data_IF_477401592602
#
_entry.id   IF_477401592602
#
_cell.length_a   1.000
_cell.length_b   1.000
_cell.length_c   1.000
_cell.angle_alpha   90.00
_cell.angle_beta   90.00
_cell.angle_gamma   90.00
#
_symmetry.space_group_name_H-M   'P 1'
#
loop_
_entity.id
_entity.type
_entity.pdbx_description
1 polymer ?
#
# COMPACT_ATOMS: atom_id res chain seq x y z
N UNK A 1 2.40 6.14 23.02
CA UNK A 1 3.08 5.48 22.39
C UNK A 1 4.69 5.51 23.03
N UNK A 2 5.64 4.88 22.98
CA UNK A 2 7.23 5.33 23.18
C UNK A 2 7.80 4.40 22.54
N UNK A 3 8.95 5.18 21.49
CA UNK A 3 10.09 4.67 20.79
C UNK A 3 10.74 4.20 21.93
N UNK A 4 11.18 2.99 21.69
CA UNK A 4 12.49 1.90 22.76
C UNK A 4 13.53 3.10 22.81
N UNK A 5 13.76 2.97 24.12
CA UNK A 5 15.40 4.28 24.47
C UNK A 5 16.51 3.75 23.75
N UNK A 6 16.30 2.70 22.84
CA UNK A 6 18.03 1.95 22.39
C UNK A 6 17.72 2.38 20.99
N UNK A 7 16.38 2.95 20.22
CA UNK A 7 16.36 3.00 19.23
C UNK A 7 16.29 4.95 18.79
N UNK A 8 16.18 5.76 19.99
CA UNK A 8 16.46 6.99 19.78
C UNK A 8 18.09 7.05 19.54
N UNK A 9 18.37 5.83 20.95
CA UNK A 9 20.45 6.18 20.63
C UNK A 9 20.78 6.15 19.82
N UNK A 10 20.27 4.88 19.18
CA UNK A 10 20.86 4.56 17.92
C UNK A 10 20.63 5.86 16.20
N UNK A 11 19.16 6.37 16.26
CA UNK A 11 19.14 7.28 15.40
C UNK A 11 20.38 8.77 15.85
N UNK A 12 20.26 8.84 17.10
CA UNK A 12 20.94 10.04 17.25
C UNK A 12 22.22 9.96 17.10
N UNK A 13 22.61 9.10 17.10
CA UNK A 13 24.36 9.10 17.14
C UNK A 13 24.26 8.84 15.68
N UNK A 14 22.96 8.13 14.17
CA UNK A 14 23.52 7.76 13.31
C UNK A 14 23.11 8.70 11.92
N UNK A 15 22.84 9.69 12.69
CA UNK A 15 22.26 10.90 11.76
C UNK A 15 22.27 12.25 11.93
N UNK A 16 22.95 13.53 11.58
CA UNK A 16 22.69 14.73 11.56
C UNK A 16 21.68 15.08 10.91
N UNK A 17 20.42 14.58 10.88
CA UNK A 17 19.49 14.98 9.68
C UNK A 17 18.22 15.21 10.47
N UNK A 18 17.58 16.26 9.99
CA UNK A 18 15.72 16.10 10.97
C UNK A 18 15.54 15.07 10.21
N UNK A 19 14.98 14.39 11.51
CA UNK A 19 13.90 12.88 11.35
C UNK A 19 12.66 13.05 12.12
N UNK A 20 11.51 12.38 11.92
CA UNK A 20 10.28 12.19 12.07
C UNK A 20 10.02 10.55 11.94
N UNK A 21 9.06 10.13 13.18
CA UNK A 21 8.67 9.25 13.19
C UNK A 21 7.12 9.08 12.20
N UNK A 22 7.05 8.28 11.41
CA UNK A 22 5.91 8.47 10.19
C UNK A 22 4.79 6.71 10.47
N UNK A 23 3.75 6.82 9.28
CA UNK A 23 3.24 5.78 8.92
C UNK A 23 2.13 5.45 10.22
N UNK A 24 2.05 3.56 10.67
CA UNK A 24 0.85 3.66 10.88
C UNK A 24 1.10 3.55 12.08
N UNK A 25 2.36 3.82 13.18
CA UNK A 25 2.90 3.79 14.43
C UNK A 25 2.90 5.29 14.86
N UNK A 26 2.78 6.52 13.67
CA UNK A 26 2.56 7.77 13.91
C UNK A 26 1.16 8.05 13.84
N UNK A 27 0.42 7.53 12.80
CA UNK A 27 -1.09 7.94 12.61
C UNK A 27 -1.99 7.71 13.23
N UNK A 28 -1.72 5.95 13.38
CA UNK A 28 -2.75 5.29 13.92
C UNK A 28 -2.00 4.33 14.87
N UNK A 29 -1.26 4.78 16.10
CA UNK A 29 -0.89 3.96 16.94
C UNK A 29 -1.78 2.65 17.64
N UNK A 30 -3.02 2.74 17.92
CA UNK A 30 -4.09 2.17 18.77
C UNK A 30 -4.42 1.38 17.54
N UNK A 31 -3.94 1.25 16.00
CA UNK A 31 -4.63 0.05 15.24
C UNK A 31 -3.19 -0.58 14.61
N UNK A 32 -2.13 0.06 15.11
CA UNK A 32 -1.12 -0.45 14.19
C UNK A 32 -0.61 -1.68 15.11
N UNK A 33 -0.54 -2.92 14.32
CA UNK A 33 0.02 -4.31 14.75
C UNK A 33 1.18 -3.89 15.14
N UNK A 34 1.83 -5.22 15.78
CA UNK A 34 3.13 -5.58 16.36
C UNK A 34 4.52 -6.36 15.82
N UNK A 35 3.54 -6.37 14.26
CA UNK A 35 4.50 -6.70 13.45
C UNK A 35 5.21 -5.55 12.73
N UNK A 36 4.27 -4.90 12.78
CA UNK A 36 4.90 -2.80 12.06
C UNK A 36 5.79 -2.84 12.20
N UNK A 37 6.32 -1.89 11.33
CA UNK A 37 8.20 -1.08 11.56
C UNK A 37 7.94 -0.16 12.34
N UNK A 38 8.93 0.66 12.59
CA UNK A 38 9.21 2.34 13.04
C UNK A 38 9.32 2.78 11.75
N UNK A 39 8.65 3.71 10.86
CA UNK A 39 8.69 3.96 9.25
C UNK A 39 9.52 5.68 9.91
N UNK A 40 10.91 6.24 9.56
CA UNK A 40 11.38 6.55 10.35
C UNK A 40 11.62 7.97 8.66
N UNK A 41 11.03 9.14 8.74
CA UNK A 41 11.61 9.72 7.45
C UNK A 41 13.08 10.82 8.03
N UNK A 42 13.34 10.75 6.81
CA UNK A 42 14.86 11.76 6.78
C UNK A 42 14.53 12.88 6.06
N UNK A 43 14.76 13.82 6.46
CA UNK A 43 14.69 15.38 5.79
C UNK A 43 15.67 15.36 4.99
N UNK A 44 15.64 15.83 3.69
CA UNK A 44 17.26 16.39 3.16
C UNK A 44 17.58 15.35 2.52
N UNK A 45 17.78 14.15 2.62
CA UNK A 45 17.94 13.46 1.37
C UNK A 45 17.59 13.25 0.60
N UNK A 46 18.47 13.30 -0.65
CA UNK A 46 17.52 12.67 -2.22
C UNK A 46 17.34 11.16 -2.23
N UNK A 47 15.92 10.84 -2.70
CA UNK A 47 15.12 9.49 -2.76
C UNK A 47 16.08 8.99 -4.04
N UNK A 48 17.22 9.76 -4.54
CA UNK A 48 18.23 8.83 -5.19
C UNK A 48 18.97 7.42 -4.73
N UNK A 49 18.76 7.28 -3.54
CA UNK A 49 19.23 5.95 -2.93
C UNK A 49 17.77 5.11 -2.49
N UNK A 50 17.40 4.13 -3.23
CA UNK A 50 16.64 3.36 -3.02
C UNK A 50 16.62 2.15 -2.46
N UNK A 51 17.67 2.19 -1.89
CA UNK A 51 17.48 1.37 -0.41
C UNK A 51 17.34 1.84 0.54
N UNK A 52 15.92 1.30 1.38
CA UNK A 52 14.75 1.47 2.25
C UNK A 52 15.95 1.00 3.57
N UNK A 53 16.70 1.45 4.32
CA UNK A 53 17.63 0.85 5.09
C UNK A 53 16.78 0.14 6.39
N UNK A 54 16.47 -0.92 6.37
CA UNK A 54 16.07 -2.01 7.54
C UNK A 54 17.50 -1.84 8.67
N UNK A 55 17.01 -1.51 9.65
CA UNK A 55 17.59 -1.93 10.74
C UNK A 55 16.95 -2.91 12.05
N UNK A 56 17.12 -3.52 12.04
CA UNK A 56 16.34 -4.69 13.65
C UNK A 56 17.28 -4.66 14.66
N UNK A 57 16.38 -3.87 15.69
CA UNK A 57 16.82 -4.13 17.49
C UNK A 57 16.44 -4.70 17.82
N UNK A 58 16.49 -6.24 18.81
CA UNK A 58 15.56 -6.94 19.09
C UNK A 58 14.67 -7.16 18.15
N UNK A 59 13.20 -7.58 18.99
CA UNK A 59 12.03 -7.68 18.24
C UNK A 59 11.49 -7.07 17.50
N UNK A 60 12.27 -5.38 17.36
CA UNK A 60 11.16 -4.46 16.79
C UNK A 60 12.85 -4.12 15.20
N UNK A 61 11.74 -3.43 14.38
CA UNK A 61 11.91 -3.23 13.09
C UNK A 61 12.18 -1.57 12.86
N UNK A 62 12.88 -0.62 12.01
CA UNK A 62 13.49 0.47 11.63
C UNK A 62 13.23 0.48 10.07
N UNK A 63 12.56 1.29 9.27
CA UNK A 63 12.72 1.39 7.97
C UNK A 63 12.63 2.84 7.94
N UNK A 64 13.89 3.16 7.23
CA UNK A 64 14.55 4.22 6.87
C UNK A 64 13.82 4.67 5.31
N UNK A 65 13.34 6.18 5.54
CA UNK A 65 12.98 6.26 4.27
C UNK A 65 13.29 7.92 3.52
N UNK A 66 14.04 8.45 3.02
CA UNK A 66 14.65 9.78 2.41
C UNK A 66 13.38 10.45 1.60
N UNK A 67 13.30 11.90 2.36
CA UNK A 67 12.33 12.73 1.70
C UNK A 67 13.27 13.77 1.63
N UNK A 68 13.43 14.66 0.34
CA UNK A 68 13.32 15.87 0.09
C UNK A 68 12.87 16.96 0.65
N UNK A 69 13.21 17.65 1.01
CA UNK A 69 13.06 19.37 1.73
C UNK A 69 11.78 19.69 1.36
N UNK A 70 11.38 19.56 0.44
CA UNK A 70 10.23 20.24 -0.47
C UNK A 70 9.39 18.99 -0.83
N UNK A 71 9.41 17.62 -0.77
CA UNK A 71 8.88 16.94 -1.24
C UNK A 71 7.28 17.12 -0.72
N UNK A 72 6.30 16.85 -1.76
CA UNK A 72 5.02 16.66 -1.57
C UNK A 72 4.32 15.44 -0.85
N UNK A 73 5.29 14.24 -1.31
CA UNK A 73 4.50 13.13 -1.05
C UNK A 73 4.42 12.88 0.70
N UNK A 74 5.36 13.78 1.28
CA UNK A 74 5.38 13.51 3.33
C UNK A 74 3.86 14.49 3.14
N UNK A 75 3.49 14.81 2.44
CA UNK A 75 2.01 15.64 3.02
C UNK A 75 0.72 14.48 3.50
N UNK A 76 1.09 13.20 2.71
CA UNK A 76 0.06 12.55 2.86
C UNK A 76 0.35 11.32 4.30
N UNK A 77 1.27 11.62 5.42
CA UNK A 77 1.49 11.66 6.67
C UNK A 77 0.65 12.69 7.16
N UNK A 78 -0.90 12.18 7.44
CA UNK A 78 -1.44 13.35 8.29
C UNK A 78 -0.68 13.71 10.07
N UNK A 79 -0.07 12.86 10.53
CA UNK A 79 0.85 12.76 11.46
C UNK A 79 2.32 12.41 11.78
N UNK A 80 3.20 13.53 11.70
CA UNK A 80 4.31 13.56 11.58
C UNK A 80 4.68 13.64 13.60
N UNK A 81 5.59 12.61 13.96
CA UNK A 81 6.42 13.02 15.21
C UNK A 81 7.79 13.38 15.09
N UNK A 82 8.43 14.46 15.27
CA UNK A 82 9.31 14.96 15.20
C UNK A 82 10.48 14.42 16.13
N UNK A 83 11.37 13.70 16.04
CA UNK A 83 12.50 13.46 16.64
C UNK A 83 13.54 14.02 16.87
N UNK A 84 13.80 14.14 18.41
CA UNK A 84 14.38 15.41 18.67
C UNK A 84 15.25 15.27 20.51
N UNK A 85 16.54 14.83 19.89
CA UNK A 85 17.28 13.54 21.40
C UNK A 85 16.49 12.48 21.42
N UNK A 86 16.21 12.17 22.41
CA UNK A 86 16.05 11.12 23.41
C UNK A 86 14.25 11.31 23.38
N UNK A 87 13.49 12.56 22.94
CA UNK A 87 12.11 12.95 23.03
C UNK A 87 11.25 12.69 21.61
N UNK A 88 9.92 12.41 21.52
CA UNK A 88 9.37 12.55 20.45
C UNK A 88 8.49 13.47 20.73
N UNK A 89 8.56 14.64 19.79
CA UNK A 89 7.59 16.12 20.18
C UNK A 89 6.69 15.68 19.16
N UNK A 90 5.56 15.84 19.48
CA UNK A 90 4.44 15.60 18.81
C UNK A 90 4.47 17.68 18.16
N UNK A 91 4.99 17.59 17.08
CA UNK A 91 5.25 18.80 16.32
C UNK A 91 3.92 18.99 15.58
N UNK A 92 3.68 20.59 15.70
CA UNK A 92 2.59 20.88 14.91
C UNK A 92 2.12 19.92 13.66
N UNK A 93 1.05 20.41 12.70
CA UNK A 93 1.69 19.35 11.31
C UNK A 93 2.22 20.85 11.10
N UNK A 94 3.27 20.10 10.01
CA UNK A 94 4.71 21.17 9.29
C UNK A 94 3.73 21.96 8.40
N UNK A 95 2.42 21.52 7.78
CA UNK A 95 1.52 21.87 6.29
C UNK A 95 0.37 22.11 6.98
N UNK A 96 -0.11 23.42 6.03
CA UNK A 96 -1.46 23.82 6.63
C UNK A 96 -2.14 22.31 6.50
N UNK A 97 -3.44 22.67 6.83
CA UNK A 97 -4.29 21.61 6.58
C UNK A 97 -4.94 21.34 5.36
N UNK A 98 -5.11 22.49 4.12
CA UNK A 98 -5.77 22.90 3.05
C UNK A 98 -4.26 21.87 2.03
N UNK A 99 -3.46 22.51 2.59
CA UNK A 99 -2.01 21.78 1.64
C UNK A 99 -2.15 20.34 1.65
N UNK A 100 -2.68 19.73 2.94
CA UNK A 100 -2.57 18.45 3.56
C UNK A 100 -4.25 17.99 2.51
N UNK A 101 -5.00 18.10 2.56
CA UNK A 101 -6.23 18.01 2.14
C UNK A 101 -6.04 17.96 0.59
N UNK A 102 -5.39 18.89 -0.03
CA UNK A 102 -5.09 19.41 -1.53
C UNK A 102 -4.19 17.94 -2.39
N UNK A 103 -3.25 17.79 -1.77
CA UNK A 103 -2.32 16.15 -1.83
C UNK A 103 -2.54 15.27 -1.76
N UNK A 104 -3.73 14.82 -0.78
CA UNK A 104 -4.58 14.22 -0.69
C UNK A 104 -5.65 13.85 -1.77
N UNK A 105 -6.35 14.70 -2.27
CA UNK A 105 -7.46 14.81 -2.95
C UNK A 105 -6.29 14.75 -5.00
N UNK A 106 -5.50 15.52 -5.16
CA UNK A 106 -4.59 15.11 -5.99
C UNK A 106 -4.09 13.91 -6.13
N UNK A 107 -3.61 13.32 -5.32
CA UNK A 107 -2.94 11.83 -5.37
C UNK A 107 -4.22 10.86 -5.38
N UNK A 108 -5.28 10.98 -4.90
CA UNK A 108 -6.38 10.02 -4.99
C UNK A 108 -6.69 9.85 -6.46
N UNK A 109 -7.08 11.24 -6.64
CA UNK A 109 -7.74 11.13 -8.14
C UNK A 109 -6.68 10.50 -9.51
N UNK A 110 -5.01 10.99 -9.14
CA UNK A 110 -3.82 10.31 -9.99
C UNK A 110 -4.53 8.73 -9.94
N UNK A 111 -4.71 8.40 -8.89
CA UNK A 111 -4.67 7.03 -8.82
C UNK A 111 -5.96 6.38 -9.58
N UNK A 112 -7.14 7.18 -9.77
CA UNK A 112 -8.33 6.88 -9.92
C UNK A 112 -8.19 6.58 -11.30
N UNK A 113 -7.36 7.65 -12.23
CA UNK A 113 -6.84 7.85 -13.78
C UNK A 113 -6.57 6.82 -13.90
N UNK A 114 -5.34 6.36 -12.97
CA UNK A 114 -4.26 4.85 -13.58
C UNK A 114 -5.29 3.63 -13.10
N UNK A 115 -6.12 3.30 -12.79
CA UNK A 115 -7.36 2.39 -12.46
C UNK A 115 -7.99 2.38 -14.00
N UNK A 116 -8.53 3.77 -14.19
CA UNK A 116 -8.94 3.65 -15.25
C UNK A 116 -8.27 3.32 -16.51
N UNK A 117 -6.93 3.70 -16.94
CA UNK A 117 -5.89 3.43 -17.48
C UNK A 117 -5.95 2.13 -17.89
N UNK A 118 -5.38 0.91 -16.41
CA UNK A 118 -5.36 -0.49 -16.45
C UNK A 118 -6.75 -0.82 -16.78
N UNK A 119 -7.58 -0.71 -16.87
CA UNK A 119 -9.07 -0.81 -16.99
C UNK A 119 -9.22 -0.98 -18.93
N UNK A 120 -8.38 0.10 -19.28
CA UNK A 120 -9.60 0.70 -20.51
C UNK A 120 -8.44 -0.24 -21.58
N UNK A 121 -7.28 -0.59 -20.99
CA UNK A 121 -6.35 -1.60 -21.79
C UNK A 121 -7.10 -2.88 -22.44
N UNK A 122 -7.82 -3.80 -21.71
CA UNK A 122 -8.89 -4.92 -21.31
C UNK A 122 -9.78 -4.33 -22.23
N UNK A 123 -10.46 -3.18 -23.26
CA UNK A 123 -11.40 -3.17 -24.02
C UNK A 123 -10.35 -3.08 -25.64
N UNK A 124 -9.19 -2.58 -25.57
CA UNK A 124 -8.41 -2.82 -26.82
C UNK A 124 -8.22 -4.05 -27.16
N UNK A 125 -7.60 -5.28 -26.64
CA UNK A 125 -7.44 -6.32 -27.14
C UNK A 125 -7.88 -7.55 -26.41
N UNK A 126 -8.98 -7.90 -27.11
CA UNK A 126 -9.92 -9.25 -27.18
C UNK A 126 -9.84 -10.41 -26.57
N UNK A 127 -7.69 -10.64 -26.38
CA UNK A 127 -8.14 -11.75 -26.00
C UNK A 127 -6.80 -12.13 -25.03
N UNK A 128 -6.13 -10.58 -24.06
CA UNK A 128 -4.83 -10.34 -23.79
C UNK A 128 -5.05 -11.59 -22.02
N UNK A 129 -3.77 -12.55 -21.92
CA UNK A 129 -3.51 -13.10 -21.14
C UNK A 129 -3.61 -12.36 -19.81
N UNK A 130 -2.85 -11.05 -20.16
CA UNK A 130 -2.85 -9.60 -19.07
C UNK A 130 -4.10 -9.58 -18.52
N UNK A 131 -5.56 -9.30 -18.82
CA UNK A 131 -6.62 -8.85 -19.18
C UNK A 131 -6.89 -9.04 -16.97
N UNK A 132 -6.99 -10.09 -16.15
CA UNK A 132 -7.25 -10.67 -15.10
C UNK A 132 -6.45 -9.76 -14.06
N UNK A 133 -5.03 -9.82 -14.83
CA UNK A 133 -3.53 -9.39 -13.66
C UNK A 133 -4.15 -6.86 -14.11
N UNK A 134 -4.45 -6.98 -15.41
CA UNK A 134 -5.17 -5.37 -15.67
C UNK A 134 -6.02 -4.80 -14.59
N UNK A 135 -6.90 -5.82 -14.24
CA UNK A 135 -8.25 -5.64 -13.52
C UNK A 135 -8.00 -5.85 -11.96
N UNK A 136 -7.16 -6.57 -11.82
CA UNK A 136 -6.87 -6.32 -10.32
C UNK A 136 -5.67 -5.30 -9.99
N UNK A 137 -5.04 -4.47 -10.72
CA UNK A 137 -4.35 -3.80 -10.43
C UNK A 137 -5.52 -2.48 -10.96
N UNK A 138 -6.19 -2.19 -11.21
CA UNK A 138 -7.12 -1.75 -11.39
C UNK A 138 -8.16 -1.41 -9.98
N UNK A 139 -8.39 -2.45 -9.23
CA UNK A 139 -8.92 -2.71 -8.26
C UNK A 139 -8.40 -2.37 -7.20
N UNK A 140 -6.88 -2.44 -7.01
CA UNK A 140 -6.43 -1.81 -5.53
C UNK A 140 -5.91 -0.36 -6.18
N UNK A 141 -5.51 0.04 -7.23
CA UNK A 141 -5.62 1.85 -8.15
C UNK A 141 -6.73 2.41 -7.42
N UNK A 142 -7.97 1.81 -7.89
CA UNK A 142 -9.28 2.63 -7.61
C UNK A 142 -9.57 2.45 -5.44
N UNK A 143 -9.38 1.46 -5.28
CA UNK A 143 -9.35 1.38 -3.55
C UNK A 143 -8.61 2.19 -2.73
N UNK A 144 -7.53 2.33 -3.64
CA UNK A 144 -6.29 3.71 -3.17
C UNK A 144 -6.67 4.61 -3.06
N UNK A 145 -6.96 5.24 -4.56
CA UNK A 145 -7.84 6.32 -4.92
C UNK A 145 -8.73 6.65 -3.73
N UNK A 146 -9.89 6.04 -3.57
CA UNK A 146 -10.68 6.58 -2.38
C UNK A 146 -10.64 6.33 -1.22
N UNK A 147 -9.87 5.42 -0.37
CA UNK A 147 -9.16 5.62 0.77
C UNK A 147 -7.94 7.27 0.89
N UNK A 148 -7.62 7.93 -0.38
CA UNK A 148 -6.88 9.32 -0.58
C UNK A 148 -7.77 10.25 -0.59
N UNK A 149 -9.01 9.74 -1.27
CA UNK A 149 -10.01 10.87 -1.75
C UNK A 149 -10.74 11.35 -0.09
N UNK A 150 -10.82 10.35 0.72
CA UNK A 150 -11.44 10.23 1.57
C UNK A 150 -10.57 10.73 2.83
N UNK A 151 -9.63 11.17 2.53
CA UNK A 151 -8.28 11.86 3.61
C UNK A 151 -8.15 10.92 4.34
N UNK A 152 -7.52 9.14 3.99
CA UNK A 152 -7.20 8.14 4.71
C UNK A 152 -5.69 7.67 4.11
N UNK A 153 -4.54 7.96 4.53
CA UNK A 153 -3.19 7.45 3.78
C UNK A 153 -3.11 6.05 3.99
N UNK A 154 -3.24 5.54 2.35
CA UNK A 154 -3.03 4.29 3.03
C UNK A 154 -1.94 3.03 3.06
N UNK A 155 -1.91 2.17 4.16
CA UNK A 155 -1.19 1.60 4.26
C UNK A 155 -1.35 0.16 4.34
N UNK A 156 -0.49 -0.48 3.42
CA UNK A 156 -0.57 -2.00 2.68
C UNK A 156 -0.70 -2.98 3.66
N UNK A 157 -0.30 -2.98 5.02
CA UNK A 157 -0.87 -4.04 5.60
C UNK A 157 -2.22 -3.71 6.57
N UNK A 158 -3.07 -2.75 6.61
CA UNK A 158 -4.07 -2.49 7.20
C UNK A 158 -5.00 -2.01 6.41
N UNK A 159 -4.87 -1.48 4.90
CA UNK A 159 -5.40 -0.86 3.99
C UNK A 159 -7.10 -1.71 3.80
N UNK A 160 -6.98 -2.93 3.83
CA UNK A 160 -8.68 -3.66 3.84
C UNK A 160 -9.35 -3.17 4.93
N UNK A 161 -8.54 -3.32 6.17
CA UNK A 161 -9.56 -2.55 7.97
C UNK A 161 -9.72 -1.31 7.82
N UNK A 162 -8.56 -0.52 6.94
CA UNK A 162 -8.92 0.93 6.68
C UNK A 162 -10.66 1.10 5.71
N UNK A 163 -10.38 0.38 4.68
CA UNK A 163 -11.99 0.69 3.88
C UNK A 163 -12.68 0.14 4.21
N UNK A 164 -12.66 -1.18 5.27
CA UNK A 164 -14.35 -1.48 6.03
C UNK A 164 -14.35 -0.31 7.38
N UNK A 165 -13.79 0.10 8.10
CA UNK A 165 -14.01 1.37 8.96
C UNK A 165 -14.36 2.70 8.11
N UNK A 166 -14.17 2.83 6.76
CA UNK A 166 -14.30 4.25 6.33
C UNK A 166 -15.91 4.77 6.47
N UNK A 167 -16.19 5.37 7.04
CA UNK A 167 -17.51 5.90 7.35
C UNK A 167 -17.94 6.76 5.90
N UNK A 168 -18.62 6.36 5.22
CA UNK A 168 -18.99 6.59 3.85
C UNK A 168 -20.35 6.97 3.90
N UNK A 169 -20.97 7.95 3.70
CA UNK A 169 -22.10 8.45 3.16
C UNK A 169 -22.95 8.41 1.79
N UNK A 170 -21.61 8.54 1.02
CA UNK A 170 -21.87 8.22 -0.28
C UNK A 170 -21.93 6.90 -0.98
N UNK A 171 -23.41 6.11 -1.72
CA UNK A 171 -23.27 4.90 -2.28
C UNK A 171 -23.08 4.73 -3.50
N UNK A 172 -22.54 5.12 -4.01
CA UNK A 172 -21.26 5.36 -5.54
C UNK A 172 -20.11 5.08 -5.02
N UNK A 173 -19.41 5.70 -3.53
CA UNK A 173 -18.43 4.79 -3.12
C UNK A 173 -18.26 3.44 -2.73
N UNK A 174 -19.38 3.16 -1.75
CA UNK A 174 -19.81 1.57 -1.40
C UNK A 174 -19.71 0.44 -2.16
N UNK A 175 -20.61 1.08 -3.41
CA UNK A 175 -20.72 0.10 -5.37
C UNK A 175 -19.64 0.14 -5.15
N UNK A 176 -19.05 0.89 -5.63
CA UNK A 176 -17.11 0.54 -6.13
C UNK A 176 -15.90 -0.05 -5.09
N UNK A 177 -16.43 0.29 -3.99
CA UNK A 177 -15.50 -0.39 -3.05
C UNK A 177 -16.07 -2.23 -3.22
N UNK A 178 -17.36 -2.47 -3.08
CA UNK A 178 -17.86 -3.95 -3.25
C UNK A 178 -17.61 -4.46 -4.43
N UNK A 179 -17.55 -3.48 -5.73
CA UNK A 179 -17.01 -4.14 -6.92
C UNK A 179 -15.51 -4.66 -6.83
N UNK A 180 -14.80 -3.77 -6.27
CA UNK A 180 -13.65 -4.06 -6.01
C UNK A 180 -13.20 -5.05 -5.67
N UNK A 181 -14.21 -5.30 -4.18
CA UNK A 181 -13.68 -6.58 -3.53
C UNK A 181 -13.95 -7.67 -4.24
N UNK A 182 -14.96 -7.54 -5.14
CA UNK A 182 -15.60 -8.76 -6.00
C UNK A 182 -14.44 -9.17 -7.11
N UNK A 183 -13.48 -8.13 -7.31
CA UNK A 183 -12.49 -8.37 -8.63
C UNK A 183 -11.38 -8.76 -8.16
N UNK A 184 -10.92 -8.63 -6.94
CA UNK A 184 -10.26 -9.47 -5.60
C UNK A 184 -10.03 -10.40 -5.88
N UNK A 185 -11.67 -10.76 -5.36
CA UNK A 185 -11.82 -12.57 -5.04
C UNK A 185 -11.55 -12.50 -3.68
N UNK A 186 -11.59 -12.07 -2.61
CA UNK A 186 -11.25 -11.67 -1.01
C UNK A 186 -11.55 -12.63 -0.43
N UNK A 187 -13.01 -12.83 -0.93
CA UNK A 187 -13.16 -14.29 -0.30
C UNK A 187 -13.10 -15.87 -0.64
N UNK A 188 -12.28 -15.74 -1.58
CA UNK A 188 -11.33 -16.92 -1.78
C UNK A 188 -10.10 -17.41 -0.62
N UNK A 189 -9.79 -16.51 0.46
CA UNK A 189 -8.89 -16.09 1.08
C UNK A 189 -8.81 -17.58 2.25
N UNK A 190 -8.59 -18.96 1.57
CA UNK A 190 -7.92 -19.55 2.32
C UNK A 190 -6.64 -20.05 2.55
N UNK A 191 -6.25 -20.48 3.83
CA UNK A 191 -4.50 -21.07 4.12
C UNK A 191 -3.78 -21.45 2.99
N UNK A 192 -4.27 -22.24 2.33
CA UNK A 192 -3.75 -23.04 1.35
C UNK A 192 -3.66 -21.68 0.03
N UNK A 193 -4.17 -21.12 -0.03
CA UNK A 193 -4.25 -20.26 -0.95
C UNK A 193 -3.00 -19.42 -0.39
N UNK A 194 -3.23 -19.00 0.38
CA UNK A 194 -2.59 -17.90 1.10
C UNK A 194 -0.98 -18.16 1.29
N UNK A 195 -0.40 -19.45 1.33
CA UNK A 195 0.39 -19.67 1.70
C UNK A 195 1.34 -20.04 0.22
N UNK A 196 0.79 -20.20 -1.00
CA UNK A 196 0.87 -20.96 -2.16
C UNK A 196 1.20 -19.70 -2.69
N UNK A 197 0.64 -18.42 -2.90
CA UNK A 197 0.50 -16.78 -2.87
C UNK A 197 2.07 -16.30 -2.18
N UNK A 198 1.92 -16.44 -0.98
CA UNK A 198 3.13 -16.07 -0.15
C UNK A 198 4.57 -16.60 -0.75
N UNK A 199 4.43 -17.77 -0.90
CA UNK A 199 5.62 -18.60 -1.50
C UNK A 199 6.03 -17.72 -3.23
N UNK A 200 4.95 -17.60 -3.84
CA UNK A 200 5.38 -17.09 -5.09
C UNK A 200 5.88 -15.29 -4.78
N UNK A 201 4.95 -14.70 -4.20
CA UNK A 201 5.40 -13.66 -3.42
C UNK A 201 7.25 -13.12 -3.03
N UNK A 202 7.54 -14.48 -2.40
CA UNK A 202 9.04 -13.94 -1.87
C UNK A 202 10.00 -14.39 -3.23
N UNK A 203 9.81 -14.66 -3.97
CA UNK A 203 10.38 -15.08 -5.56
C UNK A 203 10.50 -13.91 -5.94
N UNK A 204 9.15 -13.49 -5.91
CA UNK A 204 8.95 -11.87 -6.97
C UNK A 204 9.80 -10.59 -6.01
N UNK A 205 9.85 -10.52 -4.73
CA UNK A 205 10.31 -9.34 -4.27
C UNK A 205 11.17 -9.74 -3.33
N UNK A 206 12.24 -10.52 -3.40
CA UNK A 206 13.35 -11.38 -2.92
C UNK A 206 14.57 -10.19 -3.24
N UNK A 207 14.51 -10.06 -4.26
CA UNK A 207 16.17 -8.18 -4.67
C UNK A 207 15.42 -7.06 -3.95
N UNK A 208 14.18 -6.95 -3.59
CA UNK A 208 13.59 -5.55 -3.22
C UNK A 208 13.26 -5.15 -1.54
N UNK A 209 12.89 -6.20 -1.56
CA UNK A 209 12.07 -6.10 -0.16
C UNK A 209 12.60 -6.96 1.24
N UNK A 210 12.72 -6.33 2.22
CA UNK A 210 13.00 -8.08 3.78
C UNK A 210 11.93 -8.44 3.67
N UNK A 211 13.20 -10.16 3.07
CA UNK A 211 12.15 -11.57 3.03
C UNK A 211 11.60 -11.62 4.78
N UNK A 212 12.59 -11.21 5.72
CA UNK A 212 12.25 -11.35 7.24
C UNK A 212 11.08 -10.89 7.61
N UNK A 213 10.97 -9.49 7.31
CA UNK A 213 9.91 -8.16 7.55
C UNK A 213 9.11 -8.79 7.21
N UNK A 214 8.63 -9.18 5.82
CA UNK A 214 7.56 -10.07 5.00
C UNK A 214 6.93 -10.81 5.79
N UNK A 215 7.81 -11.62 5.75
CA UNK A 215 7.60 -12.67 6.90
C UNK A 215 7.07 -13.06 7.99
N UNK A 216 7.51 -11.96 8.85
CA UNK A 216 6.74 -11.68 9.91
C UNK A 216 5.50 -11.29 9.71
N UNK A 217 5.23 -10.37 8.95
CA UNK A 217 3.60 -9.26 8.74
C UNK A 217 3.39 -10.48 8.46
N UNK A 218 3.30 -11.90 7.35
CA UNK A 218 2.46 -12.56 6.32
C UNK A 218 2.18 -13.67 8.28
N UNK A 219 3.17 -13.95 8.87
CA UNK A 219 2.54 -14.61 9.83
C UNK A 219 1.85 -14.13 11.16
N UNK A 220 1.83 -13.06 11.49
CA UNK A 220 0.93 -12.48 12.06
C UNK A 220 -0.38 -12.02 11.79
N UNK A 221 -0.53 -11.85 10.44
CA UNK A 221 -1.81 -11.96 9.68
C UNK A 221 -2.43 -13.64 9.87
N UNK A 222 -1.58 -14.54 9.73
CA UNK A 222 -2.65 -15.96 9.65
C UNK A 222 -2.66 -16.32 10.91
N UNK A 223 -1.52 -16.15 11.95
CA UNK A 223 -1.82 -16.00 13.35
C UNK A 223 -2.84 -15.45 14.11
N UNK A 224 -3.51 -14.44 13.28
CA UNK A 224 -4.37 -13.82 13.69
C UNK A 224 -5.48 -13.64 12.94
N UNK A 225 -5.76 -14.86 12.46
CA UNK A 225 -6.61 -14.99 11.63
C UNK A 225 -7.23 -14.15 10.71
N UNK A 226 -6.26 -13.38 10.47
CA UNK A 226 -6.94 -12.40 9.70
C UNK A 226 -6.87 -12.63 7.71
N UNK A 227 -7.64 -13.52 7.48
CA UNK A 227 -7.05 -14.47 5.97
C UNK A 227 -7.54 -13.42 4.95
N UNK A 228 -8.34 -12.44 5.20
CA UNK A 228 -8.93 -11.96 3.98
C UNK A 228 -7.70 -10.71 3.66
N UNK A 229 -7.25 -9.77 4.76
CA UNK A 229 -6.56 -8.74 5.02
C UNK A 229 -5.10 -9.03 4.65
N UNK A 230 -4.56 -10.45 4.98
CA UNK A 230 -3.18 -11.10 3.84
C UNK A 230 -3.15 -11.36 3.15
N UNK A 231 -4.42 -12.00 2.27
CA UNK A 231 -4.53 -11.99 1.11
C UNK A 231 -4.78 -10.63 0.23
N UNK A 232 -5.55 -9.77 0.98
CA UNK A 232 -4.67 -8.33 0.32
C UNK A 232 -3.51 -7.87 0.46
N UNK A 233 -3.57 -8.02 1.17
CA UNK A 233 -1.91 -7.42 1.79
C UNK A 233 -1.13 -8.00 0.81
N UNK A 234 -1.11 -9.14 0.75
CA UNK A 234 0.15 -10.29 -0.85
C UNK A 234 -0.52 -9.66 -2.42
N UNK A 235 -1.83 -9.19 -2.71
CA UNK A 235 -1.83 -8.95 -4.11
C UNK A 235 -1.69 -7.48 -4.17
N UNK A 236 -1.88 -6.72 -3.06
CA UNK A 236 -1.16 -5.48 -3.03
C UNK A 236 0.20 -5.11 -3.14
N UNK A 237 1.01 -6.11 -2.47
CA UNK A 237 2.51 -5.89 -3.23
C UNK A 237 2.81 -6.30 -4.10
N UNK A 238 2.26 -7.56 -4.72
CA UNK A 238 2.48 -7.58 -6.13
C UNK A 238 2.30 -6.55 -7.19
N UNK A 239 0.86 -5.84 -6.74
CA UNK A 239 0.59 -4.40 -7.55
C UNK A 239 1.90 -3.62 -7.38
N UNK A 240 2.13 -3.31 -6.29
CA UNK A 240 2.43 -2.12 -6.29
C UNK A 240 4.31 -2.57 -7.19
N UNK A 241 4.94 -3.35 -6.76
CA UNK A 241 5.62 -4.13 -7.96
C UNK A 241 6.11 -4.20 -9.23
N UNK A 242 4.45 -4.12 -9.63
CA UNK A 242 4.28 -4.37 -11.20
C UNK A 242 4.16 -3.08 -11.65
N UNK A 243 3.81 -2.20 -10.85
CA UNK A 243 3.68 -0.66 -11.10
C UNK A 243 5.40 -0.03 -11.41
N UNK A 244 6.05 -0.26 -10.55
CA UNK A 244 7.97 0.04 -10.80
C UNK A 244 8.57 -0.69 -11.51
N UNK A 245 8.17 -1.70 -11.82
CA UNK A 245 9.05 -2.61 -12.94
C UNK A 245 8.34 -2.27 -14.25
N UNK A 246 9.28 -1.28 -14.98
CA UNK A 246 8.99 -1.33 -16.73
C UNK A 246 9.24 -2.37 -17.42
N UNK A 247 8.30 -2.74 -18.62
CA UNK A 247 8.39 -3.72 -19.32
C UNK A 247 9.02 -4.76 -20.04
N UNK A 248 10.14 -4.77 -19.17
CA UNK A 248 11.33 -5.81 -20.08
C UNK A 248 11.26 -7.02 -19.69
N UNK A 249 10.93 -8.20 -18.36
CA UNK A 249 10.65 -9.01 -18.78
C UNK A 249 9.63 -9.94 -18.57
N UNK A 250 8.21 -9.33 -18.90
CA UNK A 250 6.93 -9.51 -18.33
C UNK A 250 6.74 -11.44 -18.50
N UNK A 251 7.28 -12.59 -19.28
CA UNK A 251 7.00 -13.59 -19.63
C UNK A 251 7.02 -14.76 -18.32
N UNK A 252 8.39 -14.72 -17.93
CA UNK A 252 8.89 -15.48 -16.41
C UNK A 252 8.16 -15.12 -15.33
N UNK A 253 7.95 -14.07 -15.50
CA UNK A 253 6.93 -13.05 -14.05
C UNK A 253 5.64 -13.74 -13.81
N UNK A 254 5.01 -13.89 -15.40
CA UNK A 254 3.40 -13.73 -15.27
C UNK A 254 2.75 -14.89 -14.72
N UNK A 255 3.21 -16.24 -14.74
CA UNK A 255 3.11 -17.68 -13.94
C UNK A 255 3.67 -17.37 -12.16
N UNK A 256 4.22 -16.42 -11.99
CA UNK A 256 4.86 -16.38 -10.09
C UNK A 256 3.34 -14.93 -10.08
N UNK A 257 3.36 -14.04 -10.81
CA UNK A 257 1.97 -13.23 -10.42
C UNK A 257 0.73 -14.04 -10.56
N UNK A 258 0.40 -14.57 -11.44
CA UNK A 258 -0.52 -15.17 -11.71
C UNK A 258 -1.16 -16.09 -10.21
N UNK A 259 -0.10 -16.94 -9.61
CA UNK A 259 -0.40 -17.72 -8.29
C UNK A 259 -0.40 -16.74 -7.61
N UNK A 260 0.47 -15.61 -7.46
CA UNK A 260 0.73 -14.67 -5.86
C UNK A 260 -0.64 -14.06 -5.89
N UNK A 261 -0.95 -13.68 -7.17
CA UNK A 261 -2.36 -12.97 -7.39
C UNK A 261 -3.75 -13.92 -7.21
N UNK A 262 -3.65 -14.76 -7.76
CA UNK A 262 -4.54 -16.08 -7.15
C UNK A 262 -5.21 -15.70 -8.87
N UNK A 263 -5.12 -15.14 -9.91
CA UNK A 263 -6.00 -15.17 -10.78
C UNK A 263 -6.45 -15.86 -11.87
N UNK A 264 -7.85 -15.66 -11.86
CA UNK A 264 -8.84 -16.42 -12.77
C UNK A 264 -8.48 -16.25 -14.07
N UNK A 265 -9.07 -17.48 -14.88
CA UNK A 265 -9.22 -17.77 -16.41
C UNK A 265 -10.48 -17.50 -16.94
N UNK A 266 -11.48 -17.17 -15.75
CA UNK A 266 -12.77 -16.52 -16.44
C UNK A 266 -12.95 -15.04 -17.31
N UNK A 267 -12.93 -14.94 -18.68
CA UNK A 267 -13.09 -14.02 -19.44
C UNK A 267 -14.05 -12.77 -19.55
N UNK A 268 -15.30 -14.06 -19.12
CA UNK A 268 -16.54 -13.10 -19.33
C UNK A 268 -16.98 -12.29 -18.02
N UNK A 269 -16.40 -13.05 -17.07
CA UNK A 269 -16.99 -12.44 -15.63
C UNK A 269 -15.15 -10.97 -15.57
N UNK A 270 -14.38 -11.31 -15.93
CA UNK A 270 -13.41 -10.38 -16.22
C UNK A 270 -13.82 -9.03 -17.27
N UNK A 271 -14.63 -9.50 -18.05
CA UNK A 271 -14.65 -8.27 -18.85
C UNK A 271 -16.70 -7.85 -18.46
N UNK A 272 -16.63 -8.22 -17.35
CA UNK A 272 -17.82 -7.36 -17.03
C UNK A 272 -17.82 -6.87 -15.81
N UNK A 273 -16.61 -7.08 -15.01
CA UNK A 273 -15.89 -6.50 -13.80
C UNK A 273 -15.21 -5.25 -14.33
N UNK A 274 -14.51 -5.71 -15.21
CA UNK A 274 -14.00 -4.14 -15.71
C UNK A 274 -15.06 -3.40 -16.51
N UNK A 275 -15.97 -3.69 -17.00
CA UNK A 275 -16.99 -2.48 -17.40
C UNK A 275 -17.41 -1.86 -16.14
N UNK A 276 -17.68 -2.44 -14.69
CA UNK A 276 -17.96 -1.91 -13.94
C UNK A 276 -16.68 -0.83 -13.27
N UNK A 277 -15.75 -1.59 -12.91
CA UNK A 277 -14.67 -0.59 -12.29
C UNK A 277 -14.60 0.32 -13.49
N UNK A 278 -14.64 0.46 -14.79
CA UNK A 278 -14.33 1.86 -15.63
C UNK A 278 -15.53 2.37 -15.24
N UNK A 279 -17.10 2.35 -15.19
CA UNK A 279 -17.89 3.15 -14.54
C UNK A 279 -18.25 3.74 -13.40
N UNK A 280 -17.20 3.08 -12.56
CA UNK A 280 -16.75 3.89 -10.67
C UNK A 280 -16.06 4.65 -11.29
N UNK A 281 -14.89 4.56 -12.03
CA UNK A 281 -13.78 5.34 -12.00
C UNK A 281 -14.18 6.47 -12.41
N UNK A 282 -15.31 6.71 -13.40
CA UNK A 282 -15.37 7.82 -14.25
C UNK A 282 -16.64 8.56 -13.47
N UNK A 283 -17.42 8.07 -12.46
CA UNK A 283 -18.29 8.40 -11.86
C UNK A 283 -17.78 9.02 -10.12
N UNK A 284 -16.55 8.60 -9.90
CA UNK A 284 -15.53 8.96 -9.21
C UNK A 284 -15.05 9.94 -9.65
N UNK A 285 -14.46 10.26 -10.35
CA UNK A 285 -13.97 11.24 -11.13
C UNK A 285 -14.75 12.67 -11.80
N UNK A 286 -16.05 13.05 -11.31
CA UNK A 286 -17.13 13.29 -12.21
C UNK A 286 -16.94 14.31 -10.44
N UNK A 287 -17.21 13.59 -9.27
CA UNK A 287 -17.70 14.47 -8.17
C UNK A 287 -16.42 14.68 -7.34
#
# INVERSE_FOLDING_TARGET
MKIPDEFLHHLTESHNSEMALVGCRADAPDVSYDCCEYDIAIFGENESNPQNKIVKLGNDTLEFQGFPKQSNDILLYKMIRMITGDDLLISPPRYSETDIKRSFKAAGKSRIVDALFNVSKNSINKAELNSPLNLKKAAYGLLEGILLMSEVRPMPIHELNQLRQLEVKKDIINEAIQTCIECLGVERATRTILNRSFRALKEILKERYDVELLSSKIEFLLNHKLLADCYYYIGRLVCNHLEQKNNSSQMNYYKLNSIALDLTSDYENTKKLSTLIKRDCKNLLKN
#
